data_IF_979110104097
#
_entry.id   IF_979110104097
#
_cell.length_a   1.000
_cell.length_b   1.000
_cell.length_c   1.000
_cell.angle_alpha   90.00
_cell.angle_beta   90.00
_cell.angle_gamma   90.00
#
_symmetry.space_group_name_H-M   'P 1'
#
loop_
_entity.id
_entity.type
_entity.pdbx_description
1 polymer ?
#
# COMPACT_ATOMS: atom_id res chain seq x y z
N UNK A 1 -25.29 -2.55 -8.23
CA UNK A 1 -23.99 -3.06 -7.64
C UNK A 1 -22.74 -1.91 -7.77
N UNK A 2 -22.50 -1.45 -6.35
CA UNK A 2 -21.77 -0.53 -6.16
C UNK A 2 -20.87 -1.07 -6.12
N UNK A 3 -19.43 -1.52 -6.36
CA UNK A 3 -18.16 -1.98 -5.97
C UNK A 3 -17.20 -1.09 -5.50
N UNK A 4 -17.31 -1.03 -4.09
CA UNK A 4 -16.28 0.04 -3.26
C UNK A 4 -15.13 -0.30 -3.62
N UNK A 5 -14.47 0.48 -3.93
CA UNK A 5 -13.21 0.31 -4.21
C UNK A 5 -12.37 1.52 -4.04
N UNK A 6 -11.15 1.74 -2.92
CA UNK A 6 -10.85 2.65 -2.75
C UNK A 6 -8.80 2.63 -2.40
N UNK A 7 -8.44 3.62 -3.24
CA UNK A 7 -6.94 4.27 -4.04
C UNK A 7 -6.65 5.02 -3.65
N UNK A 8 -5.53 5.05 -2.68
CA UNK A 8 -5.10 6.40 -2.53
C UNK A 8 -3.54 7.21 -2.83
N UNK A 9 -3.15 7.42 -3.11
CA UNK A 9 -1.91 7.87 -3.44
C UNK A 9 -1.32 9.25 -2.77
N UNK A 10 0.06 9.05 -1.68
CA UNK A 10 0.11 9.68 -1.20
C UNK A 10 1.77 10.75 -1.96
N UNK A 11 1.56 11.60 -2.65
CA UNK A 11 3.04 12.24 -3.02
C UNK A 11 2.98 13.48 -3.10
N UNK A 12 3.89 14.08 -2.26
CA UNK A 12 5.05 14.80 -1.44
C UNK A 12 3.56 16.23 -1.20
N UNK A 13 2.64 15.93 -1.58
CA UNK A 13 1.64 17.03 -1.06
C UNK A 13 0.45 17.02 0.18
N UNK A 14 0.58 15.93 1.29
CA UNK A 14 -0.61 15.90 1.87
C UNK A 14 0.42 16.30 3.12
N UNK A 15 -0.14 17.95 3.70
CA UNK A 15 0.27 18.71 4.41
C UNK A 15 -0.38 18.18 5.58
N UNK A 16 -1.07 16.91 5.95
CA UNK A 16 -2.04 16.49 7.19
C UNK A 16 -1.26 15.45 8.23
N UNK A 17 -0.61 15.27 7.19
CA UNK A 17 0.08 13.37 7.91
C UNK A 17 2.07 13.80 8.01
N UNK A 18 2.45 13.76 9.43
CA UNK A 18 3.55 13.93 9.07
C UNK A 18 4.61 13.09 8.42
N UNK A 19 5.44 13.56 7.64
CA UNK A 19 6.06 12.92 7.15
C UNK A 19 6.74 11.26 7.60
N UNK A 20 7.52 11.49 8.71
CA UNK A 20 8.24 10.45 9.59
C UNK A 20 6.85 9.29 9.84
N UNK A 21 5.55 9.48 10.18
CA UNK A 21 4.63 9.08 10.08
C UNK A 21 4.40 7.87 8.97
N UNK A 22 3.94 8.94 7.55
CA UNK A 22 3.88 7.83 6.50
C UNK A 22 5.19 6.85 5.98
N UNK A 23 6.66 7.62 6.70
CA UNK A 23 7.72 6.95 6.11
C UNK A 23 7.66 5.56 6.90
N UNK A 24 7.45 5.36 7.90
CA UNK A 24 7.43 4.44 9.52
C UNK A 24 5.98 3.82 9.28
N UNK A 25 4.89 4.12 8.69
CA UNK A 25 3.71 3.21 9.09
C UNK A 25 2.53 3.43 7.87
N UNK A 26 2.65 4.21 7.20
CA UNK A 26 1.68 4.57 6.08
C UNK A 26 1.57 4.13 4.64
N UNK A 27 3.21 4.44 4.14
CA UNK A 27 3.80 4.37 2.64
C UNK A 27 3.13 5.37 2.00
N UNK A 28 3.71 4.93 0.69
CA UNK A 28 3.00 5.55 -0.51
C UNK A 28 1.26 5.49 -1.27
N UNK A 29 0.68 4.11 -0.67
CA UNK A 29 -0.05 3.63 -1.41
C UNK A 29 -0.88 3.13 -0.89
N UNK A 30 -2.47 3.33 -0.37
CA UNK A 30 -3.46 2.72 0.63
C UNK A 30 -4.34 2.45 -0.26
N UNK A 31 -4.66 1.02 -0.12
CA UNK A 31 -6.09 0.73 -0.83
C UNK A 31 -6.59 -0.40 -0.17
N UNK A 32 -8.10 0.07 -0.66
CA UNK A 32 -9.45 -1.27 -0.19
C UNK A 32 -10.42 -1.43 -0.79
N UNK A 33 -10.51 -2.88 -0.56
CA UNK A 33 -11.48 -3.68 -1.44
C UNK A 33 -12.51 -4.02 -0.93
N UNK A 34 -14.19 -3.75 -1.17
CA UNK A 34 -15.26 -4.58 -0.15
C UNK A 34 -14.96 -5.83 0.24
N UNK A 35 -15.49 -6.49 0.96
CA UNK A 35 -15.12 -8.06 1.10
C UNK A 35 -16.19 -8.66 0.48
N UNK A 36 -17.35 -8.22 -0.39
CA UNK A 36 -17.77 -9.08 -1.33
C UNK A 36 -17.03 -8.60 -2.68
N UNK A 37 -16.12 -7.99 -3.66
CA UNK A 37 -15.84 -7.91 -4.53
C UNK A 37 -13.53 -8.28 -4.41
N UNK A 38 -13.55 -9.04 -3.07
CA UNK A 38 -11.86 -9.62 -3.04
C UNK A 38 -11.85 -10.64 -3.99
N UNK A 39 -10.63 -11.48 -4.58
CA UNK A 39 -10.23 -12.68 -5.00
C UNK A 39 -10.87 -11.78 -6.31
N UNK A 40 -10.98 -11.08 -7.10
CA UNK A 40 -11.35 -10.70 -8.09
C UNK A 40 -10.11 -9.76 -8.97
N UNK A 41 -9.00 -9.45 -8.48
CA UNK A 41 -7.99 -9.02 -9.10
C UNK A 41 -7.49 -7.92 -8.54
N UNK A 42 -8.32 -7.32 -8.13
CA UNK A 42 -9.00 -5.53 -8.39
C UNK A 42 -7.79 -5.08 -7.37
N UNK A 43 -7.65 -5.44 -6.32
CA UNK A 43 -6.14 -5.10 -5.24
C UNK A 43 -4.52 -5.10 -6.31
N UNK A 44 -4.35 -6.14 -6.90
CA UNK A 44 -3.34 -6.19 -7.76
C UNK A 44 -3.49 -5.01 -9.15
N UNK A 45 -4.39 -5.05 -9.47
CA UNK A 45 -4.71 -4.23 -10.64
C UNK A 45 -4.57 -3.08 -9.91
N UNK A 46 -5.09 -2.21 -8.34
CA UNK A 46 -4.96 -1.05 -8.61
C UNK A 46 -3.26 -0.33 -7.53
N UNK A 47 -2.53 -1.70 -6.85
CA UNK A 47 -1.64 -1.45 -6.57
C UNK A 47 -0.26 -1.27 -7.90
N UNK A 48 -0.71 -1.98 -8.81
CA UNK A 48 -0.02 -1.93 -10.09
C UNK A 48 0.29 -0.55 -10.76
N UNK A 49 -1.16 0.15 -11.25
CA UNK A 49 -1.86 1.18 -11.44
C UNK A 49 -1.25 2.39 -10.73
N UNK A 50 -0.89 2.36 -9.33
CA UNK A 50 -0.79 3.27 -8.89
C UNK A 50 0.69 3.60 -8.55
N UNK A 51 1.61 2.12 -8.60
CA UNK A 51 3.04 1.79 -8.57
C UNK A 51 2.95 2.54 -10.36
N UNK A 52 2.46 2.48 -11.27
CA UNK A 52 3.40 2.93 -12.47
C UNK A 52 2.83 4.57 -12.59
N UNK A 53 1.81 4.81 -12.21
CA UNK A 53 1.83 6.53 -11.85
C UNK A 53 2.87 7.16 -10.95
N UNK A 54 3.34 6.55 -9.47
CA UNK A 54 4.45 6.95 -9.10
C UNK A 54 5.45 7.28 -9.79
N UNK A 55 6.03 5.63 -10.32
CA UNK A 55 7.40 5.88 -11.19
C UNK A 55 7.46 6.90 -11.98
N UNK A 56 6.20 7.31 -12.71
CA UNK A 56 5.96 8.76 -14.35
C UNK A 56 6.42 9.58 -13.60
N UNK A 57 6.22 9.67 -12.05
CA UNK A 57 6.36 11.00 -11.25
C UNK A 57 7.88 11.19 -10.93
N UNK A 58 8.63 10.09 -11.52
CA UNK A 58 10.19 10.07 -11.62
C UNK A 58 10.47 9.68 -9.87
N UNK A 59 9.73 9.08 -8.80
CA UNK A 59 9.94 8.05 -8.36
C UNK A 59 10.94 7.14 -8.55
N UNK A 60 12.32 6.79 -7.19
CA UNK A 60 12.97 5.36 -7.89
C UNK A 60 12.19 4.43 -7.09
N UNK A 61 11.69 4.96 -5.69
CA UNK A 61 11.02 3.89 -5.14
C UNK A 61 9.75 3.92 -4.89
N UNK A 62 8.95 3.04 -4.11
CA UNK A 62 7.57 3.42 -3.67
C UNK A 62 7.66 2.37 -2.48
N UNK A 63 7.18 3.03 -1.57
CA UNK A 63 6.97 2.30 0.13
C UNK A 63 5.64 2.22 0.21
N UNK A 64 5.36 0.38 0.74
CA UNK A 64 4.24 0.26 0.91
C UNK A 64 3.89 -0.61 1.95
N UNK A 65 2.70 -0.48 3.24
CA UNK A 65 3.22 -0.93 4.13
C UNK A 65 1.89 -2.01 4.45
N UNK A 66 1.65 -2.85 5.11
CA UNK A 66 1.20 -3.78 5.51
C UNK A 66 1.06 -4.32 6.77
N UNK A 67 -0.17 -4.66 7.80
CA UNK A 67 -0.03 -5.55 9.26
C UNK A 67 0.39 -6.90 8.50
N UNK A 68 1.52 -7.35 9.20
CA UNK A 68 2.00 -8.67 9.53
C UNK A 68 1.09 -9.77 9.29
N UNK A 69 0.06 -9.42 10.09
CA UNK A 69 -1.15 -10.39 9.75
C UNK A 69 -2.04 -10.47 8.72
N UNK A 70 -1.94 -9.37 8.01
CA UNK A 70 -2.73 -9.49 6.85
C UNK A 70 -2.03 -9.97 5.68
N UNK A 71 -2.17 -11.85 5.65
CA UNK A 71 -1.32 -12.07 4.40
C UNK A 71 -2.11 -12.01 3.38
N UNK A 72 -3.06 -11.57 3.27
CA UNK A 72 -3.87 -11.50 2.06
C UNK A 72 -3.16 -9.89 0.86
N UNK A 73 -2.55 -8.87 2.04
CA UNK A 73 -1.88 -7.82 1.32
C UNK A 73 -0.70 -7.99 1.21
N UNK A 74 0.24 -9.02 1.96
CA UNK A 74 1.59 -9.46 1.87
C UNK A 74 1.44 -9.64 0.36
N UNK A 75 0.63 -11.09 -0.23
CA UNK A 75 0.55 -12.18 -1.25
C UNK A 75 0.41 -11.03 -2.31
N UNK A 76 -0.61 -10.04 -2.13
CA UNK A 76 -0.54 -8.87 -3.20
C UNK A 76 0.15 -8.15 -3.80
N UNK A 77 0.90 -7.46 -2.33
CA UNK A 77 2.01 -6.80 -2.78
C UNK A 77 3.42 -7.46 -3.55
N UNK A 78 3.77 -8.60 -3.30
CA UNK A 78 4.39 -9.46 -3.23
C UNK A 78 4.46 -10.01 -5.04
N UNK A 79 3.28 -10.41 -5.50
CA UNK A 79 2.69 -10.31 -6.27
C UNK A 79 3.17 -9.23 -7.71
N UNK A 80 2.88 -8.34 -7.17
CA UNK A 80 2.98 -7.25 -7.67
C UNK A 80 4.87 -6.61 -7.77
N UNK A 81 5.49 -7.26 -7.19
CA UNK A 81 6.76 -7.13 -7.35
C UNK A 81 7.31 -6.43 -5.96
N UNK A 82 6.48 -6.02 -4.90
CA UNK A 82 7.49 -5.47 -3.43
C UNK A 82 8.29 -6.71 -3.24
N UNK A 83 9.04 -5.72 -2.56
CA UNK A 83 10.37 -6.48 -1.16
C UNK A 83 10.44 -6.34 -0.75
N UNK A 84 10.13 -7.00 0.51
CA UNK A 84 10.46 -6.41 1.81
C UNK A 84 11.46 -6.12 2.43
N UNK A 85 11.50 -4.59 2.85
CA UNK A 85 12.73 -4.03 3.12
C UNK A 85 12.67 -4.46 4.33
N UNK A 86 11.84 -4.32 5.17
CA UNK A 86 12.18 -4.63 7.04
C UNK A 86 10.44 -4.88 7.60
N UNK A 87 10.37 -4.58 8.83
CA UNK A 87 9.62 -5.14 9.60
C UNK A 87 9.60 -3.53 10.94
N UNK A 88 8.54 -3.08 11.34
CA UNK A 88 8.13 -1.94 12.42
C UNK A 88 7.59 -2.38 13.22
N UNK A 89 7.42 -2.13 14.65
CA UNK A 89 6.64 -2.67 15.58
C UNK A 89 6.02 -1.17 15.88
N UNK A 90 4.34 -1.20 15.92
CA UNK A 90 4.02 0.12 16.13
C UNK A 90 2.67 -1.04 16.69
N UNK A 91 2.80 -0.11 18.44
CA UNK A 91 2.21 -0.68 19.67
C UNK A 91 2.67 -2.58 19.73
N UNK A 92 1.36 -3.19 19.57
CA UNK A 92 0.72 -4.33 19.31
C UNK A 92 0.97 -5.12 18.43
N UNK A 93 1.32 -3.91 17.29
CA UNK A 93 1.55 -5.01 15.75
C UNK A 93 2.64 -4.39 15.07
N UNK A 94 2.89 -5.61 14.04
CA UNK A 94 3.76 -5.45 13.15
C UNK A 94 3.55 -5.01 11.94
N UNK A 95 4.06 -3.72 11.51
CA UNK A 95 4.03 -3.35 9.89
C UNK A 95 4.95 -3.88 9.38
N UNK A 96 4.94 -4.39 8.28
CA UNK A 96 5.55 -5.77 7.08
C UNK A 96 5.87 -3.53 6.28
N UNK A 97 6.58 -3.28 5.56
CA UNK A 97 7.23 -2.26 4.41
C UNK A 97 8.05 -3.16 3.47
N UNK A 98 7.29 -3.02 2.41
CA UNK A 98 7.67 -3.26 1.07
C UNK A 98 8.10 -1.99 -0.23
#
# INVERSE_FOLDING_TARGET
MFVFIRLFVFYKLLLIIPYDYLLNYGGHIGYSVRKSERNKGYANSMLKYACSFLFSLALDKVLVTCDHENITSKKSIESCGGVLENIVKEDNSYKLRY
#
